data_IF_332819675661
#
_entry.id   IF_332819675661
#
_cell.length_a   1.000
_cell.length_b   1.000
_cell.length_c   1.000
_cell.angle_alpha   90.00
_cell.angle_beta   90.00
_cell.angle_gamma   90.00
#
_symmetry.space_group_name_H-M   'P 1'
#
loop_
_entity.id
_entity.type
_entity.pdbx_description
1 polymer ?
#
# COMPACT_ATOMS: atom_id res chain seq x y z
N UNK A 1 -31.46 3.32 -9.88
CA UNK A 1 -30.39 3.79 -10.52
C UNK A 1 -29.34 4.43 -9.84
N UNK A 2 -28.03 3.46 -10.12
CA UNK A 2 -26.41 3.83 -9.82
C UNK A 2 -26.40 5.41 -10.01
N UNK A 3 -26.19 6.44 -8.65
CA UNK A 3 -25.57 7.80 -8.92
C UNK A 3 -24.21 7.65 -9.48
N UNK A 4 -24.29 8.41 -10.52
CA UNK A 4 -23.30 9.09 -11.35
C UNK A 4 -22.20 9.40 -10.47
N UNK A 5 -20.78 8.75 -10.71
CA UNK A 5 -19.76 9.10 -9.53
C UNK A 5 -19.51 10.83 -9.57
N UNK A 6 -19.51 11.39 -8.69
CA UNK A 6 -19.37 12.62 -8.49
C UNK A 6 -17.47 13.06 -8.37
N UNK A 7 -16.98 12.28 -7.79
CA UNK A 7 -15.22 12.20 -8.62
C UNK A 7 -14.69 11.17 -9.16
N UNK A 8 -14.02 12.02 -9.95
CA UNK A 8 -13.57 11.05 -11.08
C UNK A 8 -11.72 11.66 -10.74
N UNK A 9 -10.78 11.33 -10.78
CA UNK A 9 -9.28 11.05 -10.74
C UNK A 9 -8.22 10.23 -11.64
N UNK A 10 -7.18 10.65 -12.18
CA UNK A 10 -5.92 10.20 -12.49
C UNK A 10 -4.99 9.92 -11.39
N UNK A 11 -4.70 8.60 -11.48
CA UNK A 11 -3.42 8.61 -10.15
C UNK A 11 -2.12 7.62 -10.77
N UNK A 12 -1.17 8.58 -10.66
CA UNK A 12 -0.17 7.86 -11.16
C UNK A 12 0.82 7.18 -9.65
N UNK A 13 0.49 6.38 -10.26
CA UNK A 13 1.50 5.51 -8.66
C UNK A 13 2.62 4.24 -9.25
N UNK A 14 3.93 4.94 -8.85
CA UNK A 14 5.24 4.58 -9.53
C UNK A 14 5.57 3.66 -7.78
N UNK A 15 5.81 2.12 -8.43
CA UNK A 15 5.98 1.56 -7.05
C UNK A 15 5.39 1.68 -5.75
N UNK A 16 5.48 2.12 -4.51
CA UNK A 16 4.86 2.81 -2.99
C UNK A 16 4.51 3.95 -3.20
N UNK A 17 5.25 4.85 -4.55
CA UNK A 17 5.13 6.47 -4.22
C UNK A 17 3.37 7.13 -5.10
N UNK A 18 2.56 7.55 -4.50
CA UNK A 18 1.70 8.12 -5.52
C UNK A 18 2.50 9.63 -5.83
N UNK A 19 2.75 9.59 -6.96
CA UNK A 19 3.53 11.21 -7.47
C UNK A 19 2.83 11.57 -8.42
N UNK A 20 1.29 11.27 -8.85
CA UNK A 20 0.61 12.37 -9.25
C UNK A 20 -0.93 12.05 -9.18
N UNK A 21 -1.65 12.78 -8.42
CA UNK A 21 -3.00 13.02 -8.15
C UNK A 21 -3.98 13.97 -8.94
N UNK A 22 -4.41 13.79 -10.13
CA UNK A 22 -5.86 14.75 -10.54
C UNK A 22 -6.73 14.45 -10.03
N UNK A 23 -7.82 15.03 -9.21
CA UNK A 23 -9.05 15.05 -9.06
C UNK A 23 -9.96 15.79 -9.00
N UNK A 24 -10.83 15.47 -9.65
CA UNK A 24 -12.57 16.43 -10.54
C UNK A 24 -13.59 15.92 -9.85
N UNK A 25 -13.61 17.03 -8.67
CA UNK A 25 -15.20 16.61 -7.70
C UNK A 25 -16.62 17.75 -8.24
N UNK A 26 -17.35 16.80 -8.73
CA UNK A 26 -18.75 17.75 -9.17
C UNK A 26 -19.43 17.54 -8.00
N UNK A 27 -19.29 18.94 -7.18
CA UNK A 27 -20.71 19.61 -6.16
C UNK A 27 -22.04 18.87 -5.79
N UNK A 28 -22.87 18.60 -5.35
CA UNK A 28 -24.04 18.09 -5.59
C UNK A 28 -25.14 19.29 -5.41
N UNK A 29 -24.46 20.72 -4.89
CA UNK A 29 -25.41 21.47 -4.76
C UNK A 29 -24.74 22.60 -5.67
N UNK A 30 -23.86 22.56 -6.49
CA UNK A 30 -23.91 23.53 -7.34
C UNK A 30 -23.42 22.52 -8.77
N UNK A 31 -23.34 23.30 -10.38
CA UNK A 31 -22.90 22.17 -11.28
C UNK A 31 -21.58 22.12 -11.52
N UNK A 32 -20.97 22.87 -10.43
CA UNK A 32 -19.55 23.26 -10.48
C UNK A 32 -18.80 21.93 -10.44
N UNK A 33 -17.32 22.43 -11.37
CA UNK A 33 -16.38 21.47 -11.23
C UNK A 33 -15.45 21.83 -10.11
N UNK A 34 -14.84 21.21 -8.93
CA UNK A 34 -13.39 21.48 -8.66
C UNK A 34 -12.81 20.75 -8.69
N UNK A 35 -10.87 21.41 -9.38
CA UNK A 35 -10.16 20.53 -9.92
C UNK A 35 -9.24 21.03 -8.63
N UNK A 36 -8.55 19.78 -8.38
CA UNK A 36 -7.66 19.33 -7.38
C UNK A 36 -6.06 18.72 -8.06
N UNK A 37 -4.90 19.24 -7.99
CA UNK A 37 -3.90 17.69 -8.40
C UNK A 37 -2.97 18.19 -7.08
N UNK A 38 -1.96 16.85 -7.23
CA UNK A 38 -0.91 16.97 -6.44
C UNK A 38 0.21 17.83 -6.98
N UNK A 39 0.85 18.61 -5.64
CA UNK A 39 1.84 19.71 -6.58
C UNK A 39 2.92 18.38 -6.69
N UNK A 40 4.05 19.33 -7.97
CA UNK A 40 4.98 18.48 -8.26
C UNK A 40 6.04 18.24 -7.94
N UNK A 41 6.56 19.06 -6.20
CA UNK A 41 7.33 18.27 -5.72
C UNK A 41 7.27 18.15 -4.25
N UNK A 42 5.88 16.85 -3.98
CA UNK A 42 5.27 16.00 -3.16
C UNK A 42 5.05 14.69 -3.98
N UNK A 43 5.30 13.83 -3.55
CA UNK A 43 5.39 12.17 -3.44
C UNK A 43 4.48 11.83 -1.81
N UNK A 44 3.41 10.93 -2.31
CA UNK A 44 3.01 10.45 -0.92
C UNK A 44 3.16 8.64 -1.07
N UNK A 45 3.42 8.21 -0.19
CA UNK A 45 3.79 6.87 0.15
C UNK A 45 2.73 6.17 0.57
N UNK A 46 2.64 5.15 -0.01
CA UNK A 46 1.62 4.25 0.55
C UNK A 46 2.27 3.04 1.15
N UNK A 47 2.36 3.27 2.77
CA UNK A 47 3.06 2.58 3.86
C UNK A 47 2.31 0.57 3.36
N UNK A 48 0.94 0.65 3.18
CA UNK A 48 0.81 -0.74 2.33
C UNK A 48 1.57 -1.26 1.75
N UNK A 49 1.92 -0.72 0.66
CA UNK A 49 2.79 -1.27 -0.42
C UNK A 49 4.33 -1.42 -0.06
N UNK A 50 4.84 -0.19 1.25
CA UNK A 50 6.15 -0.10 1.39
C UNK A 50 5.94 -1.95 2.49
N UNK A 51 5.29 -1.51 3.47
CA UNK A 51 5.02 -3.17 4.34
C UNK A 51 5.00 -4.50 3.99
N UNK A 52 3.86 -4.26 2.19
CA UNK A 52 3.95 -5.78 1.86
C UNK A 52 5.61 -6.10 1.09
N UNK A 53 6.09 -5.25 0.62
CA UNK A 53 7.62 -5.25 -0.31
C UNK A 53 8.16 -5.91 0.93
N UNK A 54 8.76 -5.32 2.23
CA UNK A 54 9.42 -5.46 3.33
C UNK A 54 9.26 -7.17 3.66
N UNK A 55 8.28 -7.72 3.90
CA UNK A 55 7.53 -9.13 4.06
C UNK A 55 8.09 -9.69 3.05
N UNK A 56 7.77 -9.41 1.86
CA UNK A 56 8.30 -10.28 0.44
C UNK A 56 9.76 -10.42 0.80
N UNK A 57 10.61 -9.39 0.75
CA UNK A 57 11.85 -9.40 0.81
C UNK A 57 12.45 -10.13 2.08
N UNK A 58 11.88 -9.96 3.44
CA UNK A 58 11.87 -11.03 4.43
C UNK A 58 11.99 -12.60 4.24
N UNK A 59 10.64 -12.67 3.42
CA UNK A 59 10.39 -14.08 3.05
C UNK A 59 11.44 -14.62 1.55
N UNK A 60 12.37 -13.89 0.99
CA UNK A 60 12.98 -13.96 0.44
C UNK A 60 14.39 -14.41 0.94
N UNK A 61 14.63 -13.69 1.98
CA UNK A 61 15.97 -13.67 2.58
C UNK A 61 15.72 -14.91 3.38
N UNK A 62 14.38 -15.17 3.89
CA UNK A 62 14.34 -16.65 4.98
C UNK A 62 15.02 -18.24 3.89
N UNK A 63 14.59 -17.92 2.46
CA UNK A 63 14.85 -18.51 1.38
C UNK A 63 16.07 -18.35 1.15
N UNK A 64 17.13 -17.55 0.75
CA UNK A 64 18.22 -17.43 0.39
C UNK A 64 19.56 -17.26 0.97
N UNK A 65 18.91 -17.08 2.87
CA UNK A 65 19.45 -17.54 3.57
C UNK A 65 20.65 -18.73 4.02
N UNK A 66 20.26 -19.67 3.38
CA UNK A 66 20.61 -20.91 3.30
C UNK A 66 21.75 -21.48 1.91
N UNK A 67 22.78 -21.85 2.20
CA UNK A 67 23.79 -22.28 1.29
C UNK A 67 23.26 -23.29 0.25
N UNK A 68 22.93 -23.54 -0.73
CA UNK A 68 23.31 -24.21 -1.90
C UNK A 68 23.19 -25.99 -1.30
N UNK A 69 24.32 -25.93 -0.78
CA UNK A 69 24.41 -27.09 0.09
C UNK A 69 24.42 -27.34 1.28
N UNK A 70 23.32 -26.95 1.72
CA UNK A 70 22.44 -26.93 3.18
C UNK A 70 21.67 -27.87 2.58
N UNK A 71 21.90 -29.28 3.92
CA UNK A 71 20.99 -30.20 3.53
C UNK A 71 19.78 -30.03 5.01
N UNK A 72 18.27 -29.76 5.09
CA UNK A 72 17.82 -30.23 6.26
C UNK A 72 18.05 -31.50 6.75
N UNK A 73 17.94 -31.22 8.04
CA UNK A 73 18.48 -32.62 9.14
C UNK A 73 17.23 -33.33 9.53
N UNK A 74 15.62 -32.83 9.32
CA UNK A 74 14.64 -33.18 9.43
C UNK A 74 13.28 -32.21 8.93
N UNK A 75 12.29 -33.19 8.81
CA UNK A 75 11.06 -32.94 8.11
C UNK A 75 10.37 -31.56 9.28
N UNK A 76 10.96 -31.70 10.10
CA UNK A 76 9.95 -30.45 11.18
C UNK A 76 11.32 -29.08 10.78
N UNK A 77 12.10 -29.28 10.24
CA UNK A 77 13.37 -28.01 9.94
C UNK A 77 12.53 -27.49 8.96
N UNK A 78 12.35 -28.29 7.67
CA UNK A 78 11.58 -27.79 6.84
C UNK A 78 10.19 -27.20 6.86
N UNK A 79 9.72 -27.81 7.60
CA UNK A 79 8.11 -26.95 7.84
C UNK A 79 8.42 -25.53 8.91
N UNK A 80 8.98 -25.82 9.51
CA UNK A 80 9.57 -24.36 10.35
C UNK A 80 9.94 -23.10 9.14
N UNK A 81 10.71 -23.56 8.55
CA UNK A 81 11.09 -22.77 7.19
C UNK A 81 10.01 -22.72 6.31
N UNK A 82 9.31 -23.29 6.16
CA UNK A 82 7.91 -23.00 5.43
C UNK A 82 6.82 -21.87 6.09
N UNK A 83 6.81 -22.24 7.28
CA UNK A 83 5.39 -21.35 8.24
C UNK A 83 5.98 -20.44 8.52
N UNK A 84 7.25 -20.37 8.50
CA UNK A 84 8.31 -18.14 8.59
C UNK A 84 7.82 -17.78 7.11
N UNK A 85 8.16 -18.50 6.05
CA UNK A 85 7.98 -17.93 4.97
C UNK A 85 6.43 -17.76 4.92
N UNK A 86 5.41 -18.64 5.05
CA UNK A 86 4.07 -18.33 4.98
C UNK A 86 3.19 -17.09 5.72
N UNK A 87 4.47 -17.11 6.88
CA UNK A 87 3.60 -15.95 7.83
C UNK A 87 4.40 -14.96 7.04
N UNK A 88 5.12 -14.11 6.58
CA UNK A 88 5.61 -12.89 6.02
C UNK A 88 4.60 -12.89 4.67
N UNK A 89 4.42 -13.99 3.83
CA UNK A 89 3.30 -14.17 2.41
C UNK A 89 2.37 -13.59 3.27
N UNK A 90 1.45 -14.20 4.11
CA UNK A 90 0.48 -13.77 5.02
C UNK A 90 0.28 -12.72 5.02
N UNK A 91 1.54 -11.82 6.16
CA UNK A 91 1.43 -10.48 6.41
C UNK A 91 1.34 -9.20 4.96
N UNK A 92 1.95 -10.11 4.03
CA UNK A 92 2.43 -8.95 2.79
C UNK A 92 0.65 -8.41 2.43
N UNK A 93 0.32 -9.95 2.32
CA UNK A 93 -1.12 -10.16 1.63
C UNK A 93 -1.94 -8.82 2.24
N UNK A 94 -1.64 -9.43 3.46
CA UNK A 94 -2.51 -8.71 4.99
C UNK A 94 -2.75 -7.22 4.30
N UNK A 95 -1.28 -6.54 5.05
CA UNK A 95 -0.85 -5.31 4.30
C UNK A 95 -1.58 -4.83 2.93
N UNK A 96 -1.42 -5.18 1.99
CA UNK A 96 -2.23 -4.79 0.84
C UNK A 96 -3.80 -5.11 0.73
N UNK A 97 -4.63 -6.10 1.31
CA UNK A 97 -5.95 -5.95 1.47
C UNK A 97 -6.38 -5.17 2.64
N UNK A 98 -6.21 -5.08 3.78
CA UNK A 98 -6.56 -4.62 5.05
C UNK A 98 -6.56 -2.69 5.11
N UNK A 99 -6.95 -1.93 4.26
CA UNK A 99 -6.48 -0.33 4.84
C UNK A 99 -6.32 -0.34 6.22
N UNK A 100 -5.30 0.80 6.49
CA UNK A 100 -5.58 1.46 8.06
C UNK A 100 -6.94 1.68 8.11
N UNK A 101 -7.36 1.66 9.56
CA UNK A 101 -8.53 2.38 10.30
C UNK A 101 -7.88 3.37 10.31
N UNK A 102 -8.00 4.76 9.94
CA UNK A 102 -7.67 6.27 10.43
C UNK A 102 -9.42 7.04 10.27
N UNK A 103 -9.04 7.12 12.22
CA UNK A 103 -9.99 8.43 12.46
C UNK A 103 -9.83 9.60 11.47
N UNK A 104 -11.17 10.31 11.50
CA UNK A 104 -10.90 11.55 11.02
C UNK A 104 -10.16 12.60 11.06
N UNK A 105 -9.65 12.69 11.97
CA UNK A 105 -9.12 13.39 12.90
C UNK A 105 -6.83 13.10 12.61
N UNK A 106 -7.28 12.14 12.51
CA UNK A 106 -5.78 11.54 11.57
C UNK A 106 -5.43 11.40 10.54
N UNK A 107 -7.08 12.18 9.36
CA UNK A 107 -6.77 11.60 8.22
C UNK A 107 -6.57 13.19 7.83
N UNK A 108 -7.08 14.32 8.63
CA UNK A 108 -6.93 15.91 8.63
C UNK A 108 -6.10 16.42 9.13
N UNK A 109 -5.25 15.21 10.05
CA UNK A 109 -3.64 15.35 10.51
C UNK A 109 -2.36 14.80 9.08
N UNK A 110 -3.07 14.25 8.16
CA UNK A 110 -1.92 13.43 7.40
C UNK A 110 -1.52 14.36 6.68
N UNK A 111 -0.29 14.17 6.34
CA UNK A 111 0.18 15.03 5.04
C UNK A 111 -0.22 14.80 3.46
N UNK A 112 -1.26 14.22 3.31
CA UNK A 112 -2.11 13.87 2.26
C UNK A 112 -3.40 15.22 2.18
N UNK A 113 -3.96 15.49 3.49
CA UNK A 113 -4.80 16.80 3.50
C UNK A 113 -4.17 17.99 3.80
N UNK A 114 -2.99 18.07 4.54
CA UNK A 114 -2.18 19.51 5.07
C UNK A 114 -2.34 20.41 3.84
N UNK A 115 -3.44 21.30 3.88
CA UNK A 115 -2.96 22.78 2.79
C UNK A 115 -1.57 22.81 3.51
N UNK A 116 -0.45 23.26 2.58
CA UNK A 116 0.69 24.92 2.97
C UNK A 116 0.18 25.58 2.59
#
# INVERSE_FOLDING_TARGET
MCRMDQVKGVLTLQGEALTQADINLKTAKSNQLLHFQFRDDKHWKLQQIQDARNHVNQALHLLSCRDDTYHFKTGAEVNKLMDAVMLQLTRARNRLTTPASLTLSELATSGLMVPV
#
